data_IF_068292809653
#
_entry.id   IF_068292809653
#
_cell.length_a   1.000
_cell.length_b   1.000
_cell.length_c   1.000
_cell.angle_alpha   90.00
_cell.angle_beta   90.00
_cell.angle_gamma   90.00
#
_symmetry.space_group_name_H-M   'P 1'
#
loop_
_entity.id
_entity.type
_entity.pdbx_description
1 polymer ?
#
# COMPACT_ATOMS: atom_id res chain seq x y z
N UNK A 1 -40.10 7.00 -22.39
CA UNK A 1 -38.64 6.21 -22.06
C UNK A 1 -37.60 6.97 -22.50
N UNK A 2 -36.80 7.67 -20.74
CA UNK A 2 -35.95 8.38 -21.24
C UNK A 2 -35.13 7.20 -22.14
N UNK A 3 -33.93 7.70 -23.17
CA UNK A 3 -32.77 6.48 -23.79
C UNK A 3 -31.82 6.27 -22.82
N UNK A 4 -31.73 5.24 -22.85
CA UNK A 4 -30.50 4.27 -21.57
C UNK A 4 -29.31 5.17 -22.03
N UNK A 5 -28.50 5.59 -21.11
CA UNK A 5 -27.36 6.29 -20.99
C UNK A 5 -26.33 5.80 -21.85
N UNK A 6 -25.18 6.39 -22.51
CA UNK A 6 -24.23 5.73 -23.11
C UNK A 6 -23.27 5.43 -22.33
N UNK A 7 -23.13 4.01 -22.83
CA UNK A 7 -22.34 3.31 -21.91
C UNK A 7 -20.91 3.98 -21.32
N UNK A 8 -20.42 4.15 -20.15
CA UNK A 8 -19.28 4.33 -20.00
C UNK A 8 -18.48 3.66 -18.88
N UNK A 9 -16.78 3.82 -18.37
CA UNK A 9 -16.22 3.45 -17.94
C UNK A 9 -16.40 3.28 -16.48
N UNK A 10 -17.61 4.32 -15.60
CA UNK A 10 -17.78 4.55 -14.50
C UNK A 10 -19.01 3.76 -13.97
N UNK A 11 -20.26 3.21 -15.32
CA UNK A 11 -21.04 3.08 -15.09
C UNK A 11 -20.93 1.03 -14.01
N UNK A 12 -22.05 0.34 -13.56
CA UNK A 12 -22.27 -0.45 -13.08
C UNK A 12 -21.69 -1.63 -13.69
N UNK A 13 -21.98 -1.65 -15.09
CA UNK A 13 -21.35 -2.86 -15.78
C UNK A 13 -20.04 -2.82 -16.28
N UNK A 14 -19.19 -1.50 -15.95
CA UNK A 14 -17.99 -1.55 -16.12
C UNK A 14 -17.39 -1.87 -14.73
N UNK A 15 -17.68 -1.75 -13.41
CA UNK A 15 -17.44 -1.99 -12.45
C UNK A 15 -17.17 -3.33 -12.15
N UNK A 16 -18.29 -4.30 -12.62
CA UNK A 16 -18.60 -5.68 -12.81
C UNK A 16 -17.37 -6.41 -13.38
N UNK A 17 -16.47 -5.87 -14.47
CA UNK A 17 -15.78 -6.26 -15.25
C UNK A 17 -14.61 -5.77 -14.84
N UNK A 18 -14.27 -4.80 -13.71
CA UNK A 18 -12.87 -4.43 -13.34
C UNK A 18 -13.20 -5.33 -11.49
N UNK A 19 -14.26 -5.67 -10.90
CA UNK A 19 -14.31 -6.38 -10.51
C UNK A 19 -13.76 -7.96 -10.80
N UNK A 20 -14.34 -8.19 -11.57
CA UNK A 20 -13.91 -9.90 -12.27
C UNK A 20 -12.24 -9.69 -12.60
N UNK A 21 -11.52 -8.35 -13.16
CA UNK A 21 -10.19 -8.21 -13.36
C UNK A 21 -9.45 -8.39 -11.86
N UNK A 22 -10.19 -7.53 -11.17
CA UNK A 22 -9.43 -7.45 -9.67
C UNK A 22 -9.77 -8.77 -9.10
N UNK A 23 -10.24 -9.89 -9.23
CA UNK A 23 -10.09 -11.53 -8.62
C UNK A 23 -8.94 -11.73 -9.57
N UNK A 24 -8.84 -12.02 -11.19
CA UNK A 24 -7.98 -11.98 -11.32
C UNK A 24 -6.69 -11.87 -11.25
N UNK A 25 -6.63 -10.38 -10.89
CA UNK A 25 -5.20 -10.20 -10.80
C UNK A 25 -4.55 -10.58 -9.25
N UNK A 26 -5.82 -10.50 -8.10
CA UNK A 26 -5.42 -11.09 -7.10
C UNK A 26 -5.24 -12.77 -7.25
N UNK A 27 -5.68 -13.95 -7.40
CA UNK A 27 -5.44 -14.93 -8.12
C UNK A 27 -3.92 -15.11 -8.27
N UNK A 28 -3.78 -14.64 -9.30
CA UNK A 28 -2.14 -14.41 -9.74
C UNK A 28 -0.89 -14.17 -8.76
N UNK A 29 -1.37 -13.74 -7.88
CA UNK A 29 -0.45 -13.48 -6.78
C UNK A 29 -0.74 -14.12 -5.21
N UNK A 30 -1.33 -15.46 -5.09
CA UNK A 30 -1.44 -16.09 -4.86
C UNK A 30 -0.69 -17.46 -4.56
N UNK A 31 -0.11 -17.64 -3.16
CA UNK A 31 1.18 -18.37 -3.25
C UNK A 31 1.02 -19.93 -3.83
N UNK A 32 -0.21 -20.88 -3.37
CA UNK A 32 -0.31 -21.63 -3.74
C UNK A 32 -0.90 -21.98 -5.17
N UNK A 33 -0.86 -22.30 -6.19
CA UNK A 33 -0.93 -22.54 -7.12
C UNK A 33 -2.76 -23.36 -7.20
N UNK A 34 -2.80 -24.44 -6.16
CA UNK A 34 -3.98 -25.24 -6.23
C UNK A 34 -4.95 -23.68 -6.29
N UNK A 35 -4.70 -23.01 -5.61
CA UNK A 35 -6.00 -21.55 -5.64
C UNK A 35 -6.05 -20.89 -6.53
N UNK A 36 -5.70 -20.90 -7.72
CA UNK A 36 -5.62 -20.39 -8.66
C UNK A 36 -6.85 -21.12 -9.48
N UNK A 37 -7.60 -20.09 -9.81
CA UNK A 37 -8.43 -20.91 -11.36
C UNK A 37 -7.55 -21.95 -12.53
N UNK A 38 -8.23 -22.59 -13.17
CA UNK A 38 -7.58 -24.37 -13.62
C UNK A 38 -6.64 -23.42 -14.59
N UNK A 39 -6.81 -22.32 -14.98
CA UNK A 39 -6.03 -21.84 -16.10
C UNK A 39 -4.86 -20.99 -16.07
N UNK A 40 -4.98 -20.32 -15.00
CA UNK A 40 -3.74 -19.40 -14.14
C UNK A 40 -3.16 -20.40 -13.77
N UNK A 41 -2.96 -21.71 -13.66
CA UNK A 41 -2.03 -22.85 -13.30
C UNK A 41 -1.40 -22.93 -14.27
N UNK A 42 -1.41 -23.09 -15.79
CA UNK A 42 -0.76 -22.96 -16.83
C UNK A 42 0.06 -21.84 -17.49
N UNK A 43 0.33 -20.96 -16.52
CA UNK A 43 0.76 -19.52 -16.76
C UNK A 43 1.96 -19.45 -16.17
N UNK A 44 3.19 -20.07 -16.90
CA UNK A 44 4.37 -19.54 -16.16
C UNK A 44 5.32 -17.95 -16.51
N UNK A 45 5.78 -17.71 -15.64
CA UNK A 45 5.97 -16.05 -15.33
C UNK A 45 7.64 -15.90 -16.67
N UNK A 46 7.53 -14.32 -17.18
CA UNK A 46 7.10 -13.23 -16.82
C UNK A 46 6.34 -12.44 -18.12
N UNK A 47 5.41 -12.14 -17.91
CA UNK A 47 4.42 -11.01 -18.36
C UNK A 47 3.46 -10.45 -17.76
N UNK A 48 3.88 -9.45 -17.23
CA UNK A 48 3.28 -8.86 -15.14
C UNK A 48 1.74 -8.35 -15.63
N UNK A 49 1.34 -8.06 -17.24
CA UNK A 49 0.10 -7.93 -17.19
C UNK A 49 -0.57 -8.77 -18.99
N UNK A 50 0.08 -9.07 -19.02
CA UNK A 50 -0.14 -10.19 -20.99
C UNK A 50 -1.16 -11.12 -20.57
N UNK A 51 -1.23 -11.57 -19.57
CA UNK A 51 -1.72 -12.53 -18.52
C UNK A 51 -3.29 -12.49 -18.56
N UNK A 52 -3.19 -11.36 -18.45
CA UNK A 52 -4.57 -10.79 -17.82
C UNK A 52 -5.80 -10.83 -19.60
N UNK A 53 -6.49 -11.49 -20.02
CA UNK A 53 -7.23 -11.79 -20.88
C UNK A 53 -8.44 -11.08 -20.68
N UNK A 54 -8.86 -10.14 -22.25
CA UNK A 54 -10.21 -9.70 -21.87
C UNK A 54 -11.34 -10.82 -21.39
N UNK A 55 -11.16 -11.73 -22.27
CA UNK A 55 -12.10 -13.43 -22.04
C UNK A 55 -12.79 -13.99 -21.72
N UNK A 56 -10.92 -13.98 -20.48
CA UNK A 56 -11.16 -15.02 -19.03
C UNK A 56 -12.20 -13.75 -17.99
N UNK A 57 -12.17 -11.77 -18.52
CA UNK A 57 -12.83 -11.44 -17.68
C UNK A 57 -14.37 -11.09 -18.07
N UNK A 58 -14.52 -11.35 -18.96
CA UNK A 58 -16.15 -11.13 -19.64
C UNK A 58 -16.73 -12.76 -18.79
N UNK A 59 -15.92 -14.21 -19.14
CA UNK A 59 -16.50 -14.97 -18.91
C UNK A 59 -16.81 -15.45 -17.08
N UNK A 60 -15.74 -14.55 -16.54
CA UNK A 60 -15.97 -14.26 -14.99
C UNK A 60 -16.79 -13.47 -14.46
N UNK A 61 -17.31 -12.39 -14.98
CA UNK A 61 -18.03 -11.47 -14.97
C UNK A 61 -19.43 -11.82 -15.53
N UNK A 62 -19.98 -12.98 -16.44
CA UNK A 62 -20.84 -13.32 -16.73
C UNK A 62 -21.59 -14.44 -15.92
N UNK A 63 -20.39 -15.10 -15.30
CA UNK A 63 -20.54 -16.38 -13.99
C UNK A 63 -21.38 -15.36 -12.91
N UNK A 64 -21.81 -13.90 -12.65
CA UNK A 64 -22.32 -13.54 -11.72
C UNK A 64 -23.86 -13.33 -12.27
N UNK A 65 -24.30 -14.09 -13.31
CA UNK A 65 -25.50 -13.64 -13.89
C UNK A 65 -26.05 -12.42 -14.21
N UNK A 66 -25.55 -11.88 -13.70
CA UNK A 66 -26.04 -10.27 -13.59
C UNK A 66 -26.15 -9.39 -15.50
N UNK A 67 -27.70 -8.75 -15.50
CA UNK A 67 -27.78 -7.95 -16.46
C UNK A 67 -26.95 -6.77 -17.22
N UNK A 68 -26.40 -7.23 -18.41
CA UNK A 68 -25.86 -6.05 -19.23
C UNK A 68 -24.54 -6.43 -19.36
N UNK A 69 -23.74 -7.79 -19.13
CA UNK A 69 -22.45 -8.71 -19.37
C UNK A 69 -22.33 -9.20 -20.27
N UNK A 70 -21.63 -8.63 -21.55
CA UNK A 70 -21.17 -9.26 -22.43
C UNK A 70 -19.91 -8.63 -23.07
N UNK A 71 -19.52 -9.52 -24.16
CA UNK A 71 -18.18 -9.30 -25.30
C UNK A 71 -18.71 -7.50 -25.43
N UNK A 72 -19.40 -7.18 -26.51
CA UNK A 72 -20.13 -6.44 -27.16
C UNK A 72 -20.14 -5.08 -25.83
N UNK A 73 -20.65 -5.36 -24.54
CA UNK A 73 -21.01 -4.28 -23.28
C UNK A 73 -19.31 -3.79 -22.77
N UNK A 74 -18.14 -5.09 -22.87
CA UNK A 74 -17.49 -5.26 -22.62
C UNK A 74 -16.44 -3.66 -23.97
N UNK A 75 -16.22 -3.92 -25.32
CA UNK A 75 -16.04 -3.27 -26.08
C UNK A 75 -16.49 -2.03 -26.13
N UNK A 76 -17.92 -1.18 -25.98
CA UNK A 76 -18.67 -0.48 -25.69
C UNK A 76 -17.21 0.71 -25.00
N UNK A 77 -17.11 0.01 -23.79
CA UNK A 77 -16.42 0.64 -22.90
C UNK A 77 -14.72 0.78 -23.12
N UNK A 78 -14.32 0.27 -23.29
CA UNK A 78 -12.61 0.04 -23.46
C UNK A 78 -12.36 -0.13 -24.75
N UNK A 79 -11.97 0.87 -25.90
CA UNK A 79 -11.66 1.09 -27.52
C UNK A 79 -10.52 -0.48 -27.28
N UNK A 80 -8.92 -0.45 -26.78
CA UNK A 80 -8.26 -1.57 -26.41
C UNK A 80 -8.06 -2.28 -25.28
N UNK A 81 -7.25 -3.08 -24.75
CA UNK A 81 -7.10 -4.03 -23.89
C UNK A 81 -6.32 -3.30 -22.83
N UNK A 82 -5.25 -2.41 -23.62
CA UNK A 82 -4.16 -1.34 -22.45
C UNK A 82 -5.53 -0.16 -21.64
N UNK A 83 -6.00 0.45 -22.62
CA UNK A 83 -6.93 1.03 -21.51
C UNK A 83 -8.16 0.47 -20.57
N UNK A 84 -8.31 -0.55 -20.58
CA UNK A 84 -9.24 -1.29 -19.79
C UNK A 84 -8.14 -2.48 -18.65
N UNK A 85 -6.78 -2.69 -19.35
CA UNK A 85 -5.82 -2.88 -17.94
C UNK A 85 -5.26 -1.90 -17.18
N UNK A 86 -5.53 -0.46 -17.61
CA UNK A 86 -4.80 0.52 -16.77
C UNK A 86 -5.93 0.55 -15.98
N UNK A 87 -7.28 0.34 -16.30
CA UNK A 87 -8.19 1.03 -15.70
C UNK A 87 -8.36 0.11 -14.67
N UNK A 88 -8.24 -1.28 -14.70
CA UNK A 88 -8.34 -2.48 -13.89
C UNK A 88 -7.26 -2.39 -12.99
N UNK A 89 -5.94 -2.31 -12.86
CA UNK A 89 -4.95 -1.99 -12.44
C UNK A 89 -5.28 -0.84 -11.05
N UNK A 90 -5.77 0.07 -11.48
CA UNK A 90 -6.31 1.26 -10.53
C UNK A 90 -7.47 0.97 -9.90
N UNK A 91 -8.11 0.79 -10.37
CA UNK A 91 -9.21 -0.11 -9.77
C UNK A 91 -8.85 -0.78 -8.62
N UNK A 92 -7.79 -2.19 -8.88
CA UNK A 92 -7.48 -3.08 -7.86
C UNK A 92 -6.91 -2.59 -6.64
N UNK A 93 -5.49 -1.66 -7.58
CA UNK A 93 -4.67 -0.61 -6.24
C UNK A 93 -5.62 0.04 -5.15
N UNK A 94 -6.98 0.46 -5.57
CA UNK A 94 -8.13 1.28 -4.80
C UNK A 94 -8.71 0.77 -4.06
N UNK A 95 -8.98 -0.91 -4.32
CA UNK A 95 -10.13 -1.30 -3.78
C UNK A 95 -11.06 -1.39 -3.50
N UNK A 96 -11.55 -0.65 -5.09
CA UNK A 96 -12.82 -0.19 -5.17
C UNK A 96 -13.60 -1.61 -5.09
N UNK A 97 -13.54 -2.80 -5.58
CA UNK A 97 -13.87 -4.03 -5.89
C UNK A 97 -14.34 -4.42 -3.84
N UNK A 98 -12.97 -3.73 -3.04
CA UNK A 98 -13.43 -4.12 -1.80
C UNK A 98 -12.70 -2.96 -0.65
N UNK A 99 -13.25 -1.95 -0.48
CA UNK A 99 -13.00 -0.98 0.11
C UNK A 99 -13.31 -1.22 2.15
N UNK A 100 -13.53 -1.89 2.32
CA UNK A 100 -13.41 -2.60 3.91
C UNK A 100 -11.65 -3.13 4.03
N UNK A 101 -11.01 -3.36 2.58
CA UNK A 101 -9.56 -3.95 3.26
C UNK A 101 -8.53 -2.62 3.05
N UNK A 102 -9.59 -1.21 1.88
CA UNK A 102 -8.30 -0.34 2.07
C UNK A 102 -7.16 -0.17 2.94
N UNK A 103 -6.40 -0.09 2.94
CA UNK A 103 -4.81 0.52 4.35
C UNK A 103 -5.05 2.30 4.25
N UNK A 104 -5.85 2.76 3.36
CA UNK A 104 -5.68 4.15 3.62
C UNK A 104 -7.03 4.42 4.93
N UNK A 105 -7.48 3.46 4.96
CA UNK A 105 -8.35 3.50 6.35
C UNK A 105 -8.08 3.41 7.92
N UNK A 106 -6.66 2.90 7.67
CA UNK A 106 -5.66 3.14 8.90
C UNK A 106 -5.39 4.30 9.81
N UNK A 107 -5.24 4.99 8.27
CA UNK A 107 -5.22 6.94 8.45
C UNK A 107 -5.94 7.08 10.03
N UNK A 108 -7.33 6.30 10.01
CA UNK A 108 -8.32 7.42 11.05
C UNK A 108 -7.98 6.29 11.79
N UNK A 109 -6.98 5.47 12.02
CA UNK A 109 -6.35 4.99 13.54
C UNK A 109 -5.96 5.26 13.99
N UNK A 110 -4.86 6.59 13.38
CA UNK A 110 -4.19 7.44 13.58
C UNK A 110 -4.24 8.59 15.02
N UNK A 111 -5.63 8.92 15.03
CA UNK A 111 -6.55 10.02 15.79
C UNK A 111 -6.16 9.33 17.46
N UNK A 112 -6.96 8.00 16.94
CA UNK A 112 -7.03 7.30 18.20
C UNK A 112 -5.77 6.95 19.20
N UNK A 113 -4.79 7.21 18.32
CA UNK A 113 -3.21 6.75 19.33
C UNK A 113 -3.86 7.98 20.08
N UNK A 114 -4.02 8.94 19.96
CA UNK A 114 -3.60 10.33 21.23
C UNK A 114 -4.46 10.09 22.10
N UNK A 115 -5.89 8.97 21.98
CA UNK A 115 -7.19 9.20 22.89
C UNK A 115 -6.96 7.82 23.74
N UNK A 116 -5.67 7.22 23.51
CA UNK A 116 -5.84 5.85 24.21
C UNK A 116 -4.93 6.29 25.59
N UNK A 117 -5.42 5.73 26.83
CA UNK A 117 -4.18 5.18 27.83
C UNK A 117 -3.03 4.67 27.92
N UNK A 118 -2.83 3.83 26.57
CA UNK A 118 -2.01 2.88 26.57
C UNK A 118 -0.39 3.69 26.37
N UNK A 119 0.87 3.61 26.11
CA UNK A 119 1.78 4.30 25.75
C UNK A 119 1.73 4.13 24.77
N UNK A 120 2.78 5.29 23.88
CA UNK A 120 2.61 5.76 23.05
C UNK A 120 3.15 4.92 21.89
N UNK A 121 4.22 3.92 22.37
CA UNK A 121 4.88 2.85 21.61
C UNK A 121 4.44 1.92 21.44
N UNK A 122 3.55 1.45 22.39
CA UNK A 122 2.71 0.36 21.95
C UNK A 122 1.04 0.71 21.13
N UNK A 123 1.32 1.85 20.92
CA UNK A 123 -0.09 2.15 19.91
C UNK A 123 0.26 2.12 18.52
N UNK A 124 1.57 2.62 18.11
CA UNK A 124 2.35 2.94 17.34
C UNK A 124 2.72 1.20 16.96
N UNK A 125 3.09 0.54 17.45
CA UNK A 125 3.80 -0.54 17.44
C UNK A 125 2.53 -1.67 17.12
N UNK A 126 1.18 -1.56 17.72
CA UNK A 126 -0.28 -2.25 17.08
C UNK A 126 -0.31 -1.91 15.87
N UNK A 127 -0.53 -0.36 15.31
CA UNK A 127 -1.02 -0.03 14.28
C UNK A 127 -0.01 -0.25 13.26
N UNK A 128 1.89 -0.43 12.92
CA UNK A 128 2.21 -0.87 12.52
C UNK A 128 2.45 -2.32 12.09
N UNK A 129 2.31 -3.56 12.76
CA UNK A 129 2.05 -5.11 12.76
C UNK A 129 0.56 -5.02 12.22
N UNK A 130 -0.52 -4.16 12.32
CA UNK A 130 -1.80 -4.30 11.94
C UNK A 130 -2.06 -3.94 10.55
N UNK A 131 -0.81 -2.71 10.33
CA UNK A 131 -1.06 -2.31 9.10
C UNK A 131 -0.16 -3.45 8.19
N UNK A 132 0.75 -3.91 8.80
CA UNK A 132 1.68 -5.05 7.80
C UNK A 132 0.75 -6.22 7.57
N UNK A 133 0.34 -6.39 8.78
CA UNK A 133 -0.23 -7.80 8.82
C UNK A 133 -1.87 -7.66 7.57
N UNK A 134 -2.53 -7.18 7.39
CA UNK A 134 -3.53 -6.25 6.45
C UNK A 134 -2.59 -6.59 5.11
N UNK A 135 -1.57 -6.03 4.81
CA UNK A 135 -1.20 -5.92 3.77
C UNK A 135 -0.64 -6.56 3.04
N UNK A 136 -0.11 -7.91 3.96
CA UNK A 136 0.46 -8.85 3.85
C UNK A 136 -0.52 -10.29 3.39
N UNK A 137 -1.26 -10.18 4.21
CA UNK A 137 -2.88 -11.34 3.94
C UNK A 137 -3.33 -10.81 2.57
N UNK A 138 -3.25 -9.91 1.39
CA UNK A 138 -3.86 -9.16 0.37
C UNK A 138 -2.64 -9.27 -0.89
N UNK A 139 -3.38 -10.54 -1.29
CA UNK A 139 -2.15 -10.38 -2.86
C UNK A 139 -2.29 -9.41 -3.68
N UNK A 140 -2.81 -8.36 -3.92
CA UNK A 140 -2.92 -7.31 -4.34
C UNK A 140 -1.70 -6.54 -4.37
N UNK A 141 -1.39 -6.44 -2.89
CA UNK A 141 -0.45 -5.37 -2.21
C UNK A 141 0.72 -5.58 -3.10
N UNK A 142 0.64 -6.37 -3.61
CA UNK A 142 2.78 -6.79 -4.32
C UNK A 142 2.37 -6.51 -5.25
N UNK A 143 1.23 -6.04 -6.16
CA UNK A 143 0.74 -5.28 -7.45
C UNK A 143 2.20 -4.26 -8.23
N UNK A 144 2.17 -3.43 -7.17
CA UNK A 144 3.07 -2.20 -7.30
C UNK A 144 4.60 -2.77 -7.48
N UNK A 145 5.07 -4.26 -7.06
CA UNK A 145 6.52 -4.90 -6.88
C UNK A 145 6.54 -5.40 -8.43
N UNK A 146 5.08 -6.23 -9.71
CA UNK A 146 5.41 -6.53 -10.55
C UNK A 146 5.70 -5.61 -11.51
N UNK A 147 4.52 -4.52 -11.45
CA UNK A 147 4.10 -3.30 -13.03
C UNK A 147 5.36 -2.74 -12.52
N UNK A 148 5.69 -2.24 -11.55
CA UNK A 148 6.67 -0.54 -10.86
C UNK A 148 7.71 -0.64 -12.01
N UNK A 149 8.67 -1.72 -12.55
CA UNK A 149 9.90 -1.55 -13.49
C UNK A 149 9.25 -1.56 -14.92
N UNK A 150 7.83 -1.51 -15.08
CA UNK A 150 7.60 -1.32 -16.18
C UNK A 150 6.84 -0.10 -16.90
N UNK A 151 6.28 1.29 -14.99
CA UNK A 151 5.65 1.90 -15.54
C UNK A 151 6.16 2.82 -16.69
N UNK A 152 7.97 3.15 -16.93
CA UNK A 152 8.20 4.18 -17.26
C UNK A 152 7.89 3.98 -18.86
N UNK A 153 7.98 2.88 -19.40
CA UNK A 153 6.91 2.26 -20.75
C UNK A 153 5.62 2.29 -20.58
N UNK A 154 4.91 2.90 -19.71
CA UNK A 154 3.59 2.66 -19.84
C UNK A 154 3.06 4.34 -18.41
N UNK A 155 3.42 5.76 -19.57
CA UNK A 155 3.21 7.01 -18.90
C UNK A 155 2.00 7.21 -18.49
N UNK A 156 0.52 6.45 -18.39
CA UNK A 156 -0.57 6.83 -18.46
C UNK A 156 -1.13 6.20 -17.35
N UNK A 157 -0.29 5.00 -17.08
CA UNK A 157 -0.50 4.34 -15.76
C UNK A 157 0.31 4.92 -14.50
N UNK A 158 1.63 4.72 -15.04
CA UNK A 158 2.07 6.01 -14.30
C UNK A 158 1.74 7.11 -13.49
N UNK A 159 1.09 7.83 -14.03
CA UNK A 159 0.45 8.97 -13.96
C UNK A 159 -0.59 8.85 -13.28
N UNK A 160 -2.20 7.45 -13.34
CA UNK A 160 -2.68 7.43 -12.90
C UNK A 160 -2.58 6.70 -11.41
N UNK A 161 -1.57 6.01 -11.22
CA UNK A 161 -1.00 5.12 -10.17
C UNK A 161 -0.76 6.44 -9.08
N UNK A 162 0.42 7.08 -9.45
CA UNK A 162 1.21 8.63 -8.91
C UNK A 162 -0.82 9.50 -8.29
N UNK A 163 -1.10 9.57 -9.55
CA UNK A 163 -2.75 10.50 -9.02
C UNK A 163 -3.02 9.91 -7.87
N UNK A 164 -3.38 8.31 -8.06
CA UNK A 164 -4.25 7.57 -6.94
C UNK A 164 -3.33 7.72 -5.51
N UNK A 165 -2.00 7.51 -5.68
CA UNK A 165 -1.25 7.65 -4.60
C UNK A 165 -1.43 9.30 -3.57
N UNK A 166 -1.21 9.74 -4.69
CA UNK A 166 -1.23 11.11 -3.83
C UNK A 166 -2.45 11.51 -3.35
N UNK A 167 -3.58 11.01 -3.96
CA UNK A 167 -5.47 11.15 -3.05
C UNK A 167 -4.85 11.04 -1.77
N UNK A 168 -4.66 9.56 -1.57
CA UNK A 168 -4.79 9.05 -0.12
C UNK A 168 -3.66 9.58 0.74
N UNK A 169 -2.73 10.43 0.22
CA UNK A 169 -1.95 11.06 1.04
C UNK A 169 -1.93 11.63 2.44
N UNK A 170 -3.12 12.80 1.58
CA UNK A 170 -3.67 14.03 2.65
C UNK A 170 -4.22 13.15 3.57
N UNK A 171 -4.47 12.24 4.08
CA UNK A 171 -5.27 11.84 4.82
C UNK A 171 -4.13 10.86 6.43
N UNK A 172 -3.10 10.57 5.77
CA UNK A 172 -1.95 10.27 6.56
C UNK A 172 -1.27 11.81 7.07
N UNK A 173 -1.04 12.67 6.35
CA UNK A 173 -0.34 13.37 6.77
C UNK A 173 -1.23 14.65 7.86
N UNK A 174 -2.08 14.44 7.93
CA UNK A 174 -3.16 15.05 8.98
C UNK A 174 -2.81 14.09 10.17
N UNK A 175 -3.42 13.44 10.50
CA UNK A 175 -2.93 12.14 11.08
C UNK A 175 -1.77 12.47 12.05
N UNK A 176 -0.87 12.64 11.01
CA UNK A 176 1.05 12.19 11.53
C UNK A 176 1.09 14.18 12.22
N UNK A 177 0.46 14.76 11.59
CA UNK A 177 0.31 16.28 12.18
C UNK A 177 -0.84 16.72 13.70
N UNK A 178 -1.36 15.79 13.38
CA UNK A 178 -2.56 15.75 14.74
C UNK A 178 -1.41 15.08 15.93
N UNK A 179 -0.47 13.75 15.69
CA UNK A 179 0.17 13.42 16.67
C UNK A 179 1.19 14.12 17.08
N UNK A 180 1.71 14.87 15.94
CA UNK A 180 2.78 15.65 16.88
C UNK A 180 2.08 17.17 17.62
N UNK A 181 1.28 17.50 16.95
CA UNK A 181 0.52 18.67 18.03
C UNK A 181 0.23 18.07 19.27
N UNK A 182 -0.68 17.29 19.52
CA UNK A 182 -0.81 16.26 20.17
C UNK A 182 -0.39 16.20 21.61
N UNK A 183 1.10 15.66 21.19
CA UNK A 183 2.38 15.25 22.22
C UNK A 183 3.28 16.61 22.39
N UNK A 184 2.96 17.19 21.47
CA UNK A 184 3.91 18.83 21.79
C UNK A 184 5.98 18.40 21.24
N UNK A 185 5.42 17.91 20.11
CA UNK A 185 6.60 17.19 19.60
C UNK A 185 6.72 18.30 18.19
N UNK A 186 8.17 18.25 17.57
CA UNK A 186 8.88 19.03 16.61
C UNK A 186 9.51 18.41 16.11
N UNK A 187 9.55 18.38 14.56
CA UNK A 187 10.86 17.30 14.07
C UNK A 187 12.10 18.18 13.70
N UNK A 188 13.13 17.39 13.53
CA UNK A 188 14.48 18.16 13.70
C UNK A 188 14.50 18.26 12.13
N UNK A 189 15.65 19.41 11.86
CA UNK A 189 15.84 20.49 10.96
C UNK A 189 16.10 19.33 9.60
N UNK A 190 15.42 19.67 8.69
CA UNK A 190 15.48 18.83 7.46
C UNK A 190 14.09 17.66 7.43
N UNK A 191 13.41 17.76 8.17
CA UNK A 191 12.50 16.42 7.97
C UNK A 191 10.54 17.68 7.77
N UNK A 192 10.10 17.32 7.04
CA UNK A 192 8.87 17.62 6.90
C UNK A 192 7.55 16.50 6.65
N UNK A 193 6.26 16.81 7.13
CA UNK A 193 5.79 15.52 6.91
C UNK A 193 5.21 15.07 5.82
N UNK A 194 6.00 16.00 4.85
CA UNK A 194 5.88 14.67 3.42
C UNK A 194 6.83 14.46 2.82
N UNK A 195 7.97 14.71 3.75
CA UNK A 195 9.37 13.67 3.39
C UNK A 195 9.29 12.36 4.81
N UNK A 196 8.29 12.79 6.04
CA UNK A 196 8.42 11.83 6.96
C UNK A 196 7.00 10.50 6.33
N UNK A 197 6.44 10.73 5.57
CA UNK A 197 5.32 10.17 4.83
C UNK A 197 5.80 9.14 3.80
N UNK A 198 6.41 10.01 3.09
CA UNK A 198 7.89 8.96 1.74
C UNK A 198 8.98 8.05 2.51
N UNK A 199 9.51 8.56 3.33
CA UNK A 199 10.12 7.57 4.47
C UNK A 199 9.28 6.50 4.95
N UNK A 200 8.56 6.53 5.98
CA UNK A 200 7.48 5.37 6.51
C UNK A 200 6.59 4.75 5.05
N UNK A 201 6.47 4.79 4.11
CA UNK A 201 5.75 4.07 3.27
C UNK A 201 7.22 3.16 2.29
N UNK A 202 8.28 3.88 2.58
CA UNK A 202 9.45 3.17 1.54
C UNK A 202 9.82 2.03 2.45
N UNK A 203 9.63 2.00 4.00
CA UNK A 203 9.87 1.21 4.79
C UNK A 203 8.89 0.44 4.38
N UNK A 204 7.72 0.58 4.66
CA UNK A 204 6.27 -0.43 4.99
C UNK A 204 7.10 -1.30 3.35
N UNK A 205 6.53 -0.52 2.11
CA UNK A 205 7.24 -1.42 0.39
C UNK A 205 7.93 -2.08 0.69
N UNK A 206 9.04 -1.99 1.39
CA UNK A 206 10.31 -2.50 1.77
C UNK A 206 10.45 -3.96 2.47
N UNK A 207 9.36 -3.34 3.50
CA UNK A 207 9.03 -4.91 4.53
C UNK A 207 7.53 -5.59 4.16
N UNK A 208 7.03 -5.10 3.32
CA UNK A 208 6.12 -6.01 2.51
C UNK A 208 6.73 -7.16 1.17
N UNK A 209 7.95 -6.08 0.99
CA UNK A 209 8.74 -6.85 -0.48
C UNK A 209 9.96 -8.35 0.25
N UNK A 210 9.96 -7.49 1.53
CA UNK A 210 11.08 -9.16 2.28
C UNK A 210 10.51 -10.19 2.99
N UNK A 211 9.11 -9.44 3.57
CA UNK A 211 8.30 -10.55 4.16
C UNK A 211 7.51 -11.37 3.20
N UNK A 212 7.44 -11.43 1.90
CA UNK A 212 7.24 -12.30 0.74
C UNK A 212 8.45 -13.19 0.27
N UNK A 213 9.95 -12.67 0.56
CA UNK A 213 10.58 -13.38 0.04
C UNK A 213 11.47 -14.63 1.03
N UNK A 214 11.63 -13.42 2.42
CA UNK A 214 12.37 -14.11 3.57
C UNK A 214 11.41 -14.57 4.76
N UNK A 215 9.91 -14.90 4.33
CA UNK A 215 8.99 -15.06 5.53
C UNK A 215 9.45 -15.39 7.09
N UNK A 216 10.25 -16.34 6.87
CA UNK A 216 10.68 -16.71 8.43
C UNK A 216 11.69 -16.25 8.80
N UNK A 217 12.46 -15.20 8.11
CA UNK A 217 13.82 -14.30 8.86
C UNK A 217 12.63 -13.13 9.14
N UNK A 218 12.04 -12.79 8.67
CA UNK A 218 10.93 -11.89 8.85
C UNK A 218 10.56 -11.79 10.25
N UNK A 219 9.77 -12.98 10.60
CA UNK A 219 8.80 -13.13 11.77
C UNK A 219 9.77 -13.72 13.15
N UNK A 220 11.06 -13.60 12.81
CA UNK A 220 12.11 -14.57 13.75
C UNK A 220 12.17 -12.80 14.95
N UNK A 221 12.32 -11.98 14.08
CA UNK A 221 12.90 -10.80 14.68
C UNK A 221 11.87 -10.32 15.30
N UNK A 222 11.69 -10.26 16.63
CA UNK A 222 10.37 -9.73 17.42
C UNK A 222 11.27 -9.14 18.93
N UNK A 223 10.83 -8.26 18.73
CA UNK A 223 11.56 -8.34 20.39
C UNK A 223 9.44 -7.83 21.02
N UNK A 224 9.72 -8.62 22.37
CA UNK A 224 8.38 -8.82 23.35
C UNK A 224 7.65 -9.10 22.08
N UNK A 225 6.44 -8.25 21.40
CA UNK A 225 4.86 -8.48 20.90
C UNK A 225 5.47 -7.30 19.29
N UNK A 226 6.87 -6.91 19.46
CA UNK A 226 6.46 -6.18 18.59
C UNK A 226 7.33 -6.43 17.53
N UNK A 227 6.72 -6.50 15.87
CA UNK A 227 7.51 -6.98 14.86
C UNK A 227 8.75 -6.01 14.77
N UNK A 228 9.93 -6.76 13.60
CA UNK A 228 10.88 -5.88 13.22
C UNK A 228 10.66 -4.04 12.55
N UNK A 229 9.69 -4.45 11.53
CA UNK A 229 8.97 -3.29 10.90
C UNK A 229 8.15 -2.63 11.93
N UNK A 230 7.52 -2.71 13.12
CA UNK A 230 6.88 -1.68 14.42
C UNK A 230 8.11 -0.69 14.97
N UNK A 231 8.87 -1.74 15.25
CA UNK A 231 10.64 -1.02 15.57
C UNK A 231 11.36 -0.43 15.26
N UNK A 232 11.22 -1.16 13.69
CA UNK A 232 11.84 0.11 12.62
C UNK A 232 11.27 1.55 12.95
N UNK A 233 9.83 1.22 12.73
CA UNK A 233 9.02 2.48 12.29
C UNK A 233 9.19 3.08 13.64
N UNK A 234 9.19 2.90 15.33
CA UNK A 234 9.75 3.55 15.95
C UNK A 234 10.76 4.59 16.14
N UNK A 235 11.88 3.65 15.82
CA UNK A 235 13.42 3.87 15.71
C UNK A 235 13.57 5.03 14.64
N UNK A 236 12.68 4.78 13.70
CA UNK A 236 12.87 6.08 12.75
C UNK A 236 12.12 7.42 13.82
N UNK A 237 10.98 7.48 14.21
CA UNK A 237 10.32 7.95 14.37
C UNK A 237 11.02 8.86 15.91
N UNK A 238 11.86 8.20 16.49
CA UNK A 238 12.90 8.55 17.54
C UNK A 238 13.92 9.43 17.03
N UNK A 239 14.48 9.21 15.99
CA UNK A 239 15.43 9.85 15.54
C UNK A 239 15.06 11.10 14.46
N UNK A 240 13.67 11.16 14.41
CA UNK A 240 13.24 12.23 13.39
C UNK A 240 12.67 13.30 13.97
N UNK A 241 12.36 12.74 15.78
CA UNK A 241 12.03 13.80 16.71
C UNK A 241 13.19 14.85 17.33
N UNK A 242 12.73 15.86 17.49
CA UNK A 242 13.33 17.11 18.27
C UNK A 242 13.26 17.19 19.50
N UNK A 243 12.91 16.05 20.63
CA UNK A 243 12.25 15.63 21.91
C UNK A 243 12.81 16.46 22.99
N UNK A 244 14.09 16.64 22.94
CA UNK A 244 15.20 17.36 23.43
C UNK A 244 15.57 19.15 22.88
N UNK A 245 14.57 20.07 22.06
CA UNK A 245 14.39 20.97 21.78
C UNK A 245 15.81 21.45 21.27
N UNK A 246 16.55 20.84 20.81
CA UNK A 246 18.34 20.77 20.56
C UNK A 246 18.00 21.65 19.39
N UNK A 247 17.21 21.94 18.39
CA UNK A 247 17.51 22.06 17.33
C UNK A 247 18.44 21.64 16.38
N UNK A 248 19.03 20.28 16.65
CA UNK A 248 19.76 19.54 16.24
C UNK A 248 19.31 18.95 14.81
N UNK A 249 19.58 18.32 13.58
CA UNK A 249 19.63 17.67 12.21
C UNK A 249 20.07 16.71 13.05
N UNK A 250 19.00 15.67 12.13
CA UNK A 250 19.38 13.87 12.67
C UNK A 250 20.67 13.28 12.58
N UNK A 251 21.40 14.35 11.52
CA UNK A 251 22.98 13.68 11.45
C UNK A 251 23.80 14.42 12.95
N UNK A 252 23.26 15.61 12.91
CA UNK A 252 24.28 16.63 14.13
C UNK A 252 24.02 15.45 15.69
N UNK A 253 22.52 15.47 15.69
CA UNK A 253 22.82 14.39 16.48
C UNK A 253 22.90 12.85 17.06
N UNK A 254 23.11 12.49 16.16
CA UNK A 254 23.87 11.18 15.85
C UNK A 254 25.25 11.22 16.17
N UNK A 255 26.02 12.30 15.50
CA UNK A 255 27.29 12.62 15.43
C UNK A 255 27.68 13.18 16.76
N UNK A 256 26.53 13.65 17.87
CA UNK A 256 27.28 14.61 18.74
C UNK A 256 26.75 13.06 20.41
N UNK A 257 25.72 12.12 19.77
CA UNK A 257 25.95 11.21 20.85
C UNK A 257 26.98 9.90 20.43
N UNK A 258 27.28 10.13 19.27
CA UNK A 258 28.09 8.82 19.36
C UNK A 258 30.01 9.28 19.54
N UNK A 259 30.15 10.85 19.89
CA UNK A 259 31.07 11.30 20.22
C UNK A 259 31.15 11.20 21.81
N UNK A 260 29.81 11.39 22.40
CA UNK A 260 29.48 11.35 23.80
C UNK A 260 30.06 10.03 24.28
N UNK A 261 29.60 9.39 23.73
CA UNK A 261 29.67 7.44 23.94
C UNK A 261 31.00 7.59 23.79
N UNK A 262 32.24 7.71 22.86
CA UNK A 262 33.32 7.79 22.53
C UNK A 262 34.32 8.35 23.69
N UNK A 263 33.96 9.36 24.09
CA UNK A 263 34.63 10.46 25.40
C UNK A 263 34.59 9.70 26.68
N UNK A 264 33.40 8.90 27.16
CA UNK A 264 32.90 8.40 28.28
C UNK A 264 33.61 6.82 28.74
N UNK A 265 33.76 6.47 27.04
CA UNK A 265 34.83 4.96 26.81
C UNK A 265 36.00 5.17 26.93
N UNK A 266 36.84 7.00 27.09
CA UNK A 266 38.33 6.80 27.59
C UNK A 266 38.37 7.52 29.04
N UNK A 267 36.83 7.83 29.76
CA UNK A 267 37.09 8.00 31.18
C UNK A 267 37.27 6.92 32.25
N UNK A 268 38.61 7.40 33.03
CA UNK A 268 38.98 6.29 33.73
C UNK A 268 38.12 5.59 34.84
#
# INVERSE_FOLDING_TARGET
>A
MSPRPAPNRHDLSAARFLDAAAQLIDAMFVQNRTDRPARLRAIDFPAALQWLRVDDVIRLASESGAPGISRKAFHNRWGTKDQFVRDAVVYTLLYHDDPQSDPARFAGDLMTLTSTPASASQAVSKLSDTLLDNLLSRPRSFLLMHIGPLLDQHPDLHSAILGSINSTRSAWHEGYAELLRSFDLQFRPGWSLQSVGLALQAILDGFVMRSRIEPNSMRQFRWAEASLFANTVLAFCAGIVDSDRSGMSTAEFFDNVTADMLSNRDAP
#
